data_IF_530293531328
#
_entry.id   IF_530293531328
#
_cell.length_a   1.000
_cell.length_b   1.000
_cell.length_c   1.000
_cell.angle_alpha   90.00
_cell.angle_beta   90.00
_cell.angle_gamma   90.00
#
_symmetry.space_group_name_H-M   'P 1'
#
loop_
_entity.id
_entity.type
_entity.pdbx_description
1 polymer ?
#
# COMPACT_ATOMS: atom_id res chain seq x y z
N UNK A 1 -48.05 9.88 39.88
CA UNK A 1 -48.97 9.07 40.75
C UNK A 1 -50.12 9.26 39.95
N UNK A 2 -51.00 8.00 40.17
CA UNK A 2 -50.80 6.55 41.03
C UNK A 2 -51.69 5.41 40.95
N UNK A 3 -51.17 4.00 41.16
CA UNK A 3 -51.73 2.88 41.29
C UNK A 3 -53.38 2.50 41.49
N UNK A 4 -53.32 1.34 40.25
CA UNK A 4 -53.96 0.27 40.49
C UNK A 4 -55.74 0.04 41.36
N UNK A 5 -56.43 -0.65 40.48
CA UNK A 5 -56.45 -1.97 41.00
C UNK A 5 -58.08 -2.68 40.16
N UNK A 6 -58.35 -3.79 39.79
CA UNK A 6 -58.38 -5.08 40.87
C UNK A 6 -58.86 -6.25 40.09
N UNK A 7 -58.11 -7.59 39.62
CA UNK A 7 -58.62 -8.63 39.67
C UNK A 7 -60.13 -9.58 39.83
N UNK A 8 -60.67 -10.43 39.22
CA UNK A 8 -60.58 -12.07 39.42
C UNK A 8 -60.92 -12.90 39.03
N UNK A 9 -60.38 -13.81 38.59
CA UNK A 9 -59.65 -14.77 39.35
C UNK A 9 -60.28 -16.54 38.64
N UNK A 10 -59.16 -17.44 39.15
CA UNK A 10 -59.20 -19.36 38.87
C UNK A 10 -59.38 -19.59 37.19
N UNK A 11 -58.74 -21.00 37.47
CA UNK A 11 -58.04 -21.72 38.03
C UNK A 11 -57.18 -23.17 37.19
N UNK A 12 -55.67 -23.10 37.41
CA UNK A 12 -55.27 -23.88 38.56
C UNK A 12 -55.46 -25.69 37.24
N UNK A 13 -54.07 -26.61 36.89
CA UNK A 13 -53.83 -27.82 37.41
C UNK A 13 -52.28 -27.88 36.86
N UNK A 14 -51.36 -28.00 37.86
CA UNK A 14 -50.29 -29.12 37.46
C UNK A 14 -50.15 -29.81 38.70
N UNK A 15 -48.85 -30.56 38.92
CA UNK A 15 -48.18 -31.35 37.53
C UNK A 15 -47.98 -32.45 38.22
N UNK A 16 -47.61 -33.66 37.48
CA UNK A 16 -46.64 -34.82 38.15
C UNK A 16 -45.10 -35.07 38.18
N UNK A 17 -44.34 -35.91 38.53
CA UNK A 17 -43.41 -35.72 39.41
C UNK A 17 -42.12 -36.80 38.65
N UNK A 18 -41.02 -36.85 38.38
CA UNK A 18 -39.63 -37.29 38.85
C UNK A 18 -39.80 -38.75 39.32
N UNK A 19 -38.36 -39.88 39.33
CA UNK A 19 -37.12 -39.64 39.12
C UNK A 19 -36.37 -40.28 38.10
N UNK A 20 -34.91 -40.04 38.23
CA UNK A 20 -33.74 -41.20 38.33
C UNK A 20 -33.78 -42.35 37.67
N UNK A 21 -32.56 -43.04 37.21
CA UNK A 21 -31.52 -42.94 36.85
C UNK A 21 -31.16 -44.21 35.42
N UNK A 22 -29.94 -44.50 35.35
CA UNK A 22 -28.38 -43.34 34.79
C UNK A 22 -27.22 -44.25 34.95
N UNK A 23 -26.41 -43.78 34.16
CA UNK A 23 -25.29 -45.06 33.91
C UNK A 23 -24.33 -43.67 33.26
N UNK A 24 -22.85 -43.84 33.25
CA UNK A 24 -21.99 -43.11 32.61
C UNK A 24 -21.42 -44.28 31.67
N UNK A 25 -20.71 -43.71 30.80
CA UNK A 25 -19.35 -43.94 29.98
C UNK A 25 -18.98 -43.19 29.27
N UNK A 26 -17.60 -43.18 28.89
CA UNK A 26 -16.63 -41.94 28.65
C UNK A 26 -16.53 -41.80 26.99
N UNK A 27 -16.05 -40.93 26.17
CA UNK A 27 -15.93 -40.53 25.02
C UNK A 27 -15.98 -38.93 23.99
N UNK A 28 -14.70 -38.48 25.01
CA UNK A 28 -13.74 -37.71 23.97
C UNK A 28 -14.68 -36.55 22.36
N UNK A 29 -14.46 -35.76 22.83
CA UNK A 29 -14.69 -34.17 20.81
C UNK A 29 -15.21 -34.13 20.11
N UNK A 30 -15.87 -33.08 19.09
CA UNK A 30 -14.99 -31.89 19.60
C UNK A 30 -15.82 -31.00 19.30
N UNK A 31 -15.93 -29.78 19.86
CA UNK A 31 -16.42 -28.29 19.01
C UNK A 31 -17.68 -28.24 18.07
N UNK A 32 -18.58 -27.84 17.98
CA UNK A 32 -19.51 -26.84 18.03
C UNK A 32 -19.22 -25.96 16.60
N UNK A 33 -20.03 -26.08 15.55
CA UNK A 33 -20.23 -25.10 14.16
C UNK A 33 -20.50 -24.23 15.46
N UNK A 34 -19.66 -22.85 14.05
CA UNK A 34 -19.99 -21.63 14.51
C UNK A 34 -19.15 -20.36 14.17
N UNK A 35 -18.42 -20.53 12.77
CA UNK A 35 -17.95 -19.22 12.03
C UNK A 35 -17.91 -19.00 10.85
N UNK A 36 -18.82 -19.86 10.03
CA UNK A 36 -19.64 -19.42 8.94
C UNK A 36 -20.01 -17.45 8.64
N UNK A 37 -18.87 -16.50 8.39
CA UNK A 37 -19.18 -15.17 8.57
C UNK A 37 -17.97 -14.60 8.30
N UNK A 38 -17.94 -13.97 7.28
CA UNK A 38 -16.69 -13.04 6.66
C UNK A 38 -15.44 -13.75 6.30
N UNK A 39 -15.80 -14.47 5.61
CA UNK A 39 -14.56 -14.68 4.06
C UNK A 39 -15.46 -14.09 2.95
N UNK A 40 -15.65 -12.74 2.86
CA UNK A 40 -16.52 -12.03 1.67
C UNK A 40 -14.80 -12.32 0.60
N UNK A 41 -15.34 -12.26 -0.29
CA UNK A 41 -14.36 -12.41 -1.85
C UNK A 41 -13.86 -11.03 -1.60
N UNK A 42 -12.56 -11.74 -1.51
CA UNK A 42 -11.35 -11.12 -2.01
C UNK A 42 -10.84 -11.61 -3.44
N UNK A 43 -10.57 -11.28 -4.43
CA UNK A 43 -10.19 -12.04 -5.63
C UNK A 43 -8.50 -11.73 -5.14
N UNK A 44 -7.97 -13.01 -4.89
CA UNK A 44 -6.58 -12.78 -4.71
C UNK A 44 -5.87 -12.88 -6.27
N UNK A 45 -5.33 -11.87 -6.87
CA UNK A 45 -4.45 -12.34 -7.48
C UNK A 45 -3.37 -13.08 -7.60
N UNK A 46 -3.92 -14.29 -7.93
CA UNK A 46 -2.54 -15.43 -7.68
C UNK A 46 -1.95 -15.35 -9.43
N UNK A 47 -1.20 -14.42 -9.54
CA UNK A 47 0.04 -14.39 -10.38
C UNK A 47 1.27 -15.39 -10.36
N UNK A 48 1.33 -16.17 -10.82
CA UNK A 48 1.95 -17.62 -10.59
C UNK A 48 3.62 -17.01 -10.07
N UNK A 49 4.27 -16.30 -10.63
CA UNK A 49 5.69 -15.96 -10.45
C UNK A 49 5.29 -14.77 -8.99
N UNK A 50 4.56 -14.13 -8.77
CA UNK A 50 4.82 -12.99 -7.92
C UNK A 50 4.07 -13.29 -6.59
N UNK A 51 3.37 -14.50 -6.94
CA UNK A 51 2.61 -15.45 -5.02
C UNK A 51 3.88 -16.47 -4.70
N UNK A 52 4.95 -16.47 -5.94
CA UNK A 52 5.91 -17.11 -5.01
C UNK A 52 7.05 -16.52 -4.22
N UNK A 53 6.81 -14.78 -3.87
CA UNK A 53 7.70 -14.30 -3.59
C UNK A 53 6.91 -13.40 -2.53
N UNK A 54 5.27 -12.88 -2.58
CA UNK A 54 5.09 -12.45 -1.87
C UNK A 54 3.39 -12.96 -1.13
N UNK A 55 3.04 -13.75 -0.01
CA UNK A 55 1.86 -14.13 0.45
C UNK A 55 0.60 -13.77 0.04
N UNK A 56 1.01 -12.00 -0.12
CA UNK A 56 -0.56 -11.83 -0.72
C UNK A 56 -0.38 -10.82 -2.03
N UNK A 57 -0.93 -11.13 -2.96
CA UNK A 57 -1.13 -10.23 -3.85
C UNK A 57 -2.39 -9.86 -4.19
N UNK A 58 -2.54 -8.45 -4.81
CA UNK A 58 -3.98 -7.57 -4.81
C UNK A 58 -3.89 -6.66 -5.56
N UNK A 59 -5.22 -5.99 -6.08
CA UNK A 59 -4.66 -4.74 -7.37
C UNK A 59 -4.56 -3.68 -6.33
N UNK A 60 -3.93 -2.86 -7.15
CA UNK A 60 -3.87 -1.10 -6.57
C UNK A 60 -5.27 -0.96 -5.61
N UNK A 61 -6.05 -0.96 -6.46
CA UNK A 61 -7.68 -0.56 -5.65
C UNK A 61 -7.58 -1.14 -4.63
N UNK A 62 -7.85 -2.66 -5.09
CA UNK A 62 -7.86 -3.18 -3.60
C UNK A 62 -7.09 -3.30 -2.53
N UNK A 63 -5.86 -3.00 -2.41
CA UNK A 63 -4.82 -2.58 -1.56
C UNK A 63 -5.26 -1.25 -1.05
N UNK A 64 -5.45 -0.17 -1.65
CA UNK A 64 -5.82 1.32 -0.96
C UNK A 64 -7.33 1.67 -0.42
N UNK A 65 -8.38 0.55 -0.85
CA UNK A 65 -9.31 0.01 0.08
C UNK A 65 -9.66 -0.54 1.30
N UNK A 66 -7.96 -1.41 1.45
CA UNK A 66 -8.01 -2.23 3.21
C UNK A 66 -7.32 -1.12 3.59
N UNK A 67 -6.16 0.04 3.03
CA UNK A 67 -5.42 0.91 3.95
C UNK A 67 -6.74 1.60 4.30
N UNK A 68 -7.81 2.17 4.05
CA UNK A 68 -8.66 3.62 4.57
C UNK A 68 -9.65 2.83 5.37
N UNK A 69 -9.98 3.59 6.41
CA UNK A 69 -10.90 2.91 7.35
C UNK A 69 -12.27 2.71 7.05
N UNK A 70 -13.00 1.86 7.29
CA UNK A 70 -14.43 1.07 6.64
C UNK A 70 -15.09 2.89 7.04
N UNK A 71 -15.12 3.35 8.55
CA UNK A 71 -15.53 4.91 8.51
C UNK A 71 -15.77 5.98 7.22
N UNK A 72 -14.72 5.60 6.76
CA UNK A 72 -14.11 6.68 5.48
C UNK A 72 -14.96 6.63 4.17
N UNK A 73 -16.78 5.94 4.69
CA UNK A 73 -17.19 5.81 3.47
C UNK A 73 -17.06 7.04 2.31
N UNK A 74 -16.67 7.83 2.33
CA UNK A 74 -16.83 9.08 1.08
C UNK A 74 -15.23 8.66 0.47
N UNK A 75 -14.10 8.25 1.28
CA UNK A 75 -13.25 8.26 0.39
C UNK A 75 -13.21 6.79 0.03
N UNK A 76 -12.92 5.78 0.34
CA UNK A 76 -13.78 4.38 -0.11
C UNK A 76 -14.78 4.99 -1.04
N UNK A 77 -15.41 5.36 -1.44
CA UNK A 77 -16.42 5.72 -2.47
C UNK A 77 -15.81 6.26 -3.62
N UNK A 78 -15.20 7.48 -3.38
CA UNK A 78 -14.17 8.13 -4.18
C UNK A 78 -13.48 6.85 -5.02
N UNK A 79 -12.47 5.88 -4.62
CA UNK A 79 -11.73 5.21 -5.02
C UNK A 79 -12.49 4.10 -5.91
N UNK A 80 -13.29 3.49 -5.40
CA UNK A 80 -14.90 2.53 -6.20
C UNK A 80 -15.65 3.77 -7.19
N UNK A 81 -15.34 4.79 -7.64
CA UNK A 81 -16.12 5.44 -8.29
C UNK A 81 -15.18 5.66 -9.67
N UNK A 82 -13.99 5.89 -9.68
CA UNK A 82 -13.06 5.55 -10.81
C UNK A 82 -13.31 4.62 -11.49
N UNK A 83 -13.68 4.51 -12.85
CA UNK A 83 -13.84 3.63 -13.94
C UNK A 83 -13.43 4.58 -15.07
N UNK A 84 -13.73 3.02 -15.73
CA UNK A 84 -12.98 3.25 -17.08
C UNK A 84 -14.37 3.26 -18.39
N UNK A 85 -15.63 3.97 -17.65
CA UNK A 85 -17.20 3.82 -18.16
C UNK A 85 -16.88 4.91 -18.88
N UNK A 86 -15.93 5.42 -19.76
CA UNK A 86 -15.99 6.52 -20.86
C UNK A 86 -15.82 6.08 -22.23
N UNK A 87 -16.78 5.32 -23.03
CA UNK A 87 -16.19 6.00 -24.40
C UNK A 87 -15.68 7.40 -25.06
N UNK A 88 -14.46 7.69 -25.85
CA UNK A 88 -14.81 9.27 -25.77
C UNK A 88 -15.58 9.77 -27.22
N UNK A 89 -17.02 10.22 -25.96
CA UNK A 89 -17.65 11.55 -26.74
C UNK A 89 -17.13 12.88 -26.22
N UNK A 90 -16.06 13.68 -26.66
CA UNK A 90 -16.18 14.72 -26.42
C UNK A 90 -14.37 14.26 -25.53
N UNK A 91 -13.16 15.75 -26.47
CA UNK A 91 -12.28 15.57 -26.38
C UNK A 91 -11.23 16.17 -24.64
N UNK A 92 -11.97 15.92 -23.62
CA UNK A 92 -11.31 16.64 -22.39
C UNK A 92 -10.02 15.98 -22.27
N UNK A 93 -9.57 16.83 -21.62
CA UNK A 93 -8.13 15.84 -20.87
C UNK A 93 -8.53 15.10 -19.96
N UNK A 94 -9.22 15.86 -18.72
CA UNK A 94 -9.94 15.07 -17.45
C UNK A 94 -10.12 13.43 -17.59
N UNK A 95 -11.23 13.25 -18.62
CA UNK A 95 -11.37 11.84 -19.21
C UNK A 95 -10.79 11.03 -19.65
N UNK A 96 -9.26 11.64 -19.68
CA UNK A 96 -7.96 10.44 -20.54
C UNK A 96 -7.39 10.19 -19.38
N UNK A 97 -7.09 11.40 -18.34
CA UNK A 97 -6.77 11.20 -16.86
C UNK A 97 -7.37 9.98 -16.36
N UNK A 98 -8.99 10.15 -16.05
CA UNK A 98 -9.83 9.45 -15.27
C UNK A 98 -9.80 7.76 -15.66
N UNK A 99 -9.50 7.79 -17.38
CA UNK A 99 -8.90 6.61 -17.41
C UNK A 99 -8.19 5.58 -17.50
N UNK A 100 -6.86 6.31 -17.54
CA UNK A 100 -5.01 5.58 -17.05
C UNK A 100 -5.19 6.21 -15.66
N UNK A 101 -6.11 6.45 -14.81
CA UNK A 101 -6.32 6.44 -13.06
C UNK A 101 -6.91 5.24 -12.75
N UNK A 102 -8.21 4.94 -13.82
CA UNK A 102 -8.83 3.71 -13.34
C UNK A 102 -8.01 2.17 -13.72
N UNK A 103 -7.41 2.38 -15.28
CA UNK A 103 -6.59 1.18 -15.58
C UNK A 103 -5.31 1.08 -14.70
N UNK A 104 -4.85 1.99 -14.01
CA UNK A 104 -3.51 2.11 -12.54
C UNK A 104 -4.11 1.38 -11.79
N UNK A 105 -5.22 1.66 -11.13
CA UNK A 105 -5.84 1.10 -10.28
C UNK A 105 -6.13 -0.83 -10.10
N UNK A 106 -6.85 -0.86 -11.13
CA UNK A 106 -7.51 -2.03 -11.72
C UNK A 106 -6.01 -3.21 -11.68
N UNK A 107 -5.13 -2.86 -12.92
CA UNK A 107 -4.31 -3.52 -13.42
C UNK A 107 -2.81 -3.39 -13.23
N UNK A 108 -2.63 -2.77 -12.13
CA UNK A 108 -1.60 -2.87 -11.00
C UNK A 108 -1.71 -3.84 -9.86
N UNK A 109 -0.55 -4.72 -9.95
CA UNK A 109 -0.46 -5.40 -8.54
C UNK A 109 0.16 -4.96 -7.54
N UNK A 110 -0.14 -5.39 -6.51
CA UNK A 110 0.68 -5.37 -4.82
C UNK A 110 0.85 -6.29 -4.31
N UNK A 111 2.13 -6.63 -4.08
CA UNK A 111 2.34 -7.62 -3.66
C UNK A 111 2.95 -7.31 -2.07
N UNK A 112 2.28 -7.92 -1.32
CA UNK A 112 2.56 -7.60 0.41
C UNK A 112 3.40 -8.91 1.35
N UNK A 113 4.80 -8.45 1.35
CA UNK A 113 5.40 -9.40 1.97
C UNK A 113 5.29 -9.70 3.74
N UNK A 114 5.07 -8.64 4.42
CA UNK A 114 4.46 -8.44 5.61
C UNK A 114 3.63 -7.52 6.32
N UNK A 115 2.75 -7.58 7.22
CA UNK A 115 2.14 -6.23 7.98
C UNK A 115 3.21 -5.55 8.84
N UNK A 116 3.57 -4.38 8.28
CA UNK A 116 4.43 -2.97 8.79
C UNK A 116 3.33 -3.30 10.25
N UNK A 117 4.31 -2.83 11.47
CA UNK A 117 3.78 -2.46 12.61
C UNK A 117 3.90 -1.26 12.44
N UNK A 118 2.85 -0.78 13.37
CA UNK A 118 2.10 0.81 13.52
C UNK A 118 3.03 1.69 13.84
N UNK A 119 4.01 1.41 15.16
CA UNK A 119 5.12 2.06 15.25
C UNK A 119 6.59 2.58 14.19
N UNK A 120 6.39 1.60 13.05
CA UNK A 120 7.33 2.03 12.21
C UNK A 120 6.35 3.48 11.25
N UNK A 121 5.27 3.12 11.23
CA UNK A 121 4.49 4.07 10.47
C UNK A 121 4.96 5.22 11.28
N UNK A 122 4.60 6.02 12.42
CA UNK A 122 4.54 7.08 13.23
C UNK A 122 5.79 7.49 13.14
N UNK A 123 7.38 6.30 13.13
CA UNK A 123 8.32 7.21 12.86
C UNK A 123 9.04 7.84 11.71
N UNK A 124 7.80 6.95 10.44
CA UNK A 124 8.42 7.22 9.08
C UNK A 124 7.34 8.72 8.72
N UNK A 125 6.21 9.33 9.62
CA UNK A 125 5.98 10.11 9.14
C UNK A 125 6.56 11.10 9.82
N UNK A 126 7.13 11.02 11.38
CA UNK A 126 7.90 11.95 11.75
C UNK A 126 9.35 12.74 11.16
N UNK A 127 9.87 11.45 10.97
CA UNK A 127 10.94 11.48 9.41
C UNK A 127 10.25 12.81 8.58
N UNK A 128 9.84 11.51 7.97
CA UNK A 128 8.91 12.54 6.18
C UNK A 128 8.77 14.39 7.06
N UNK A 129 8.15 14.69 7.52
CA UNK A 129 7.61 16.06 8.50
C UNK A 129 9.17 16.70 8.93
N UNK A 130 10.38 16.03 9.18
CA UNK A 130 11.29 16.83 9.86
C UNK A 130 12.11 16.75 8.23
N UNK A 131 11.92 15.82 7.33
CA UNK A 131 12.54 15.80 5.79
C UNK A 131 12.03 17.19 5.35
N UNK A 132 10.68 17.26 4.89
CA UNK A 132 10.26 18.32 4.19
C UNK A 132 10.30 19.62 4.82
N UNK A 133 10.51 19.66 6.16
CA UNK A 133 10.89 20.79 6.87
C UNK A 133 12.92 21.16 6.31
N UNK A 134 13.42 20.61 6.59
CA UNK A 134 14.93 20.44 5.60
C UNK A 134 15.23 20.45 4.19
N UNK A 135 14.13 20.63 3.80
CA UNK A 135 13.71 20.77 2.38
C UNK A 135 13.70 22.50 2.60
N UNK A 136 12.55 22.59 2.28
CA UNK A 136 11.83 24.26 2.92
C UNK A 136 12.81 24.90 3.16
N UNK A 137 13.66 24.33 4.01
CA UNK A 137 15.18 25.39 4.49
C UNK A 137 15.64 25.83 3.63
N UNK A 138 16.10 24.53 2.87
CA UNK A 138 16.91 24.61 1.67
C UNK A 138 16.49 25.70 -0.04
N UNK A 139 15.35 25.04 -0.19
CA UNK A 139 14.43 25.73 -1.06
C UNK A 139 14.43 27.37 -1.00
N UNK A 140 14.86 28.05 0.25
CA UNK A 140 14.51 29.38 0.54
C UNK A 140 15.91 29.91 0.31
N UNK A 141 16.92 29.41 0.19
CA UNK A 141 17.63 30.15 -1.01
C UNK A 141 18.17 29.79 -2.18
N UNK A 142 17.41 29.17 -2.99
CA UNK A 142 16.86 29.10 -4.54
C UNK A 142 15.67 29.31 -5.06
N UNK A 143 15.71 31.01 -5.46
CA UNK A 143 14.19 31.70 -6.26
C UNK A 143 14.10 30.95 -6.93
N UNK A 144 13.89 29.81 -7.72
CA UNK A 144 13.33 29.44 -8.70
C UNK A 144 12.98 28.25 -9.74
N UNK A 145 12.27 27.63 -8.20
CA UNK A 145 11.48 26.13 -8.58
C UNK A 145 10.30 26.47 -7.93
N UNK A 146 9.43 26.52 -8.05
CA UNK A 146 8.07 26.41 -7.38
C UNK A 146 7.84 25.18 -6.69
N UNK A 147 6.99 25.01 -5.14
CA UNK A 147 7.07 24.15 -4.56
C UNK A 147 7.02 22.68 -4.96
N UNK A 148 7.46 22.20 -4.07
CA UNK A 148 7.87 20.55 -4.68
C UNK A 148 6.49 19.73 -4.83
N UNK A 149 5.90 18.52 -5.30
CA UNK A 149 5.12 18.13 -5.52
C UNK A 149 4.59 17.09 -4.39
N UNK A 150 3.97 16.93 -3.43
CA UNK A 150 3.75 16.08 -2.02
C UNK A 150 4.10 14.55 -2.70
N UNK A 151 4.20 14.31 -3.74
CA UNK A 151 4.07 13.01 -4.53
C UNK A 151 6.09 12.60 -4.80
N UNK A 152 6.03 13.92 -5.25
CA UNK A 152 8.19 13.49 -5.74
C UNK A 152 8.43 13.94 -3.77
N UNK A 153 8.10 14.65 -3.22
CA UNK A 153 8.50 14.46 -1.73
C UNK A 153 8.74 13.59 -1.09
N UNK A 154 7.46 12.54 -1.26
CA UNK A 154 7.61 11.34 -0.12
C UNK A 154 8.08 10.30 -1.16
N UNK A 155 8.64 10.44 -2.78
CA UNK A 155 9.62 9.23 -3.34
C UNK A 155 10.88 9.54 -2.35
N UNK A 156 11.06 11.11 -2.66
CA UNK A 156 12.78 11.32 -2.49
C UNK A 156 13.40 10.94 -1.09
N UNK A 157 11.78 10.86 -0.13
CA UNK A 157 11.88 10.81 1.47
C UNK A 157 12.03 9.09 1.80
N UNK A 158 11.51 8.46 0.84
CA UNK A 158 11.47 7.11 0.43
C UNK A 158 13.04 6.97 0.56
N UNK A 159 13.43 6.90 -0.39
CA UNK A 159 15.02 7.17 -1.14
C UNK A 159 16.06 7.69 -0.29
N UNK A 160 16.04 8.68 0.59
CA UNK A 160 16.75 9.02 1.31
C UNK A 160 16.78 8.11 2.47
N UNK A 161 15.40 7.49 3.51
CA UNK A 161 15.50 6.43 4.26
C UNK A 161 15.82 5.52 3.95
N UNK A 162 16.06 4.62 2.95
CA UNK A 162 16.74 3.44 2.09
C UNK A 162 18.10 3.77 2.50
N UNK A 163 18.62 4.61 2.32
CA UNK A 163 20.05 5.39 2.79
C UNK A 163 20.38 5.29 4.32
N UNK A 164 19.04 5.77 4.87
CA UNK A 164 19.88 6.26 6.67
C UNK A 164 19.57 4.65 7.58
N UNK A 165 18.34 3.61 6.62
CA UNK A 165 18.13 2.72 7.76
C UNK A 165 19.14 1.67 7.05
N UNK A 166 20.73 2.30 6.51
CA UNK A 166 21.83 1.03 6.40
C UNK A 166 22.83 2.09 6.78
N UNK A 167 23.08 3.18 7.51
CA UNK A 167 24.14 4.03 8.01
C UNK A 167 25.78 3.62 7.98
N UNK A 168 25.60 2.44 8.41
CA UNK A 168 26.86 1.69 8.79
C UNK A 168 27.45 0.42 7.86
N UNK A 169 26.82 0.24 6.62
CA UNK A 169 26.87 -0.48 5.45
C UNK A 169 27.06 0.27 4.55
N UNK A 170 28.17 -0.26 4.03
CA UNK A 170 28.60 0.42 2.43
C UNK A 170 27.99 -0.44 1.53
N UNK A 171 27.05 -1.17 1.88
CA UNK A 171 26.46 -1.72 0.73
C UNK A 171 24.89 -1.16 0.15
N UNK A 172 24.90 -0.80 -0.93
CA UNK A 172 23.36 -0.79 -1.36
C UNK A 172 22.57 -1.18 -0.67
N UNK A 173 21.24 -0.20 -0.63
CA UNK A 173 20.08 -0.70 -0.47
C UNK A 173 19.49 -1.58 -1.62
N UNK A 174 18.97 -2.70 -1.25
CA UNK A 174 18.53 -3.92 -2.18
C UNK A 174 17.02 -3.35 -2.31
N UNK A 175 16.69 -2.41 -3.03
CA UNK A 175 15.29 -1.85 -3.09
C UNK A 175 15.29 -1.16 -4.48
N UNK A 176 14.49 -1.23 -5.38
CA UNK A 176 14.50 -0.49 -7.04
C UNK A 176 14.44 1.09 -7.13
N UNK A 177 14.07 1.65 -6.13
CA UNK A 177 13.57 2.64 -5.99
C UNK A 177 15.49 3.37 -5.60
N UNK A 178 16.69 2.25 -4.76
CA UNK A 178 17.38 3.15 -4.62
C UNK A 178 18.77 2.90 -6.03
N UNK A 179 18.38 1.97 -6.89
CA UNK A 179 18.89 1.92 -7.54
C UNK A 179 19.24 2.63 -8.73
N UNK A 180 20.42 3.34 -8.77
CA UNK A 180 21.34 4.44 -9.41
C UNK A 180 21.23 5.67 -8.46
N UNK A 181 21.23 5.77 -7.27
CA UNK A 181 22.24 5.98 -6.10
C UNK A 181 22.89 6.06 -5.48
N UNK A 182 23.80 6.87 -5.23
CA UNK A 182 24.94 6.55 -4.18
C UNK A 182 25.44 7.32 -3.20
N UNK A 183 25.63 7.48 -2.00
CA UNK A 183 25.91 8.09 -0.80
C UNK A 183 27.21 9.54 -1.48
N UNK A 184 26.61 10.76 -1.22
CA UNK A 184 28.08 11.61 -1.58
C UNK A 184 29.47 11.63 -1.22
N UNK A 185 29.20 10.75 0.18
CA UNK A 185 30.78 10.61 0.60
C UNK A 185 31.09 8.81 0.41
N UNK A 186 30.67 8.20 -0.59
CA UNK A 186 30.72 7.34 -1.56
C UNK A 186 32.30 7.60 -2.34
N UNK A 187 33.40 6.49 -2.27
CA UNK A 187 34.56 6.65 -2.94
C UNK A 187 33.87 7.12 -4.50
N UNK A 188 34.44 8.56 -5.06
CA UNK A 188 34.14 8.46 -6.73
C UNK A 188 35.31 7.90 -7.66
N UNK A 189 34.77 6.65 -8.32
CA UNK A 189 35.03 6.04 -9.23
C UNK A 189 35.55 7.40 -10.38
N UNK A 190 36.76 7.14 -10.90
CA UNK A 190 37.13 7.95 -11.94
C UNK A 190 36.09 7.62 -13.35
N UNK A 191 35.67 8.35 -13.80
CA UNK A 191 34.17 8.33 -14.98
C UNK A 191 33.21 8.29 -14.80
N UNK A 192 33.10 8.50 -13.58
CA UNK A 192 31.74 8.79 -12.87
C UNK A 192 30.82 9.50 -12.76
N UNK A 193 30.03 10.47 -14.40
CA UNK A 193 29.28 10.97 -14.54
C UNK A 193 28.09 11.29 -13.26
N UNK A 194 28.42 12.62 -12.71
CA UNK A 194 27.18 12.91 -11.73
C UNK A 194 25.86 13.42 -12.49
N UNK A 195 24.76 13.35 -12.15
CA UNK A 195 23.37 13.91 -12.30
C UNK A 195 22.84 14.42 -11.38
N UNK A 196 22.21 15.67 -11.16
CA UNK A 196 21.32 16.50 -10.24
C UNK A 196 20.50 15.85 -9.77
N UNK A 197 20.34 15.65 -8.06
CA UNK A 197 19.81 14.91 -7.57
C UNK A 197 19.40 15.69 -6.31
N UNK A 198 18.19 16.24 -6.32
CA UNK A 198 16.76 16.35 -5.27
C UNK A 198 17.55 16.21 -3.57
N UNK A 199 18.03 14.82 -3.72
CA UNK A 199 17.79 14.51 -2.34
C UNK A 199 19.54 14.85 -1.31
N UNK A 200 18.64 15.57 -0.32
CA UNK A 200 20.42 15.39 0.47
C UNK A 200 21.48 14.45 0.81
N UNK A 201 22.40 14.61 0.42
CA UNK A 201 23.54 13.69 1.01
C UNK A 201 23.36 12.70 0.10
N UNK A 202 22.97 12.45 -1.25
CA UNK A 202 22.49 11.67 -2.04
C UNK A 202 23.68 11.80 -3.58
N UNK A 203 24.05 10.96 -4.48
CA UNK A 203 23.92 11.71 -5.71
C UNK A 203 23.36 10.68 -7.02
N UNK A 204 23.17 11.26 -8.21
CA UNK A 204 22.56 10.39 -9.14
C UNK A 204 23.88 9.70 -10.39
N UNK A 205 24.03 8.70 -9.99
CA UNK A 205 24.81 8.01 -11.17
C UNK A 205 23.75 7.96 -12.53
N UNK A 206 22.60 7.58 -12.25
CA UNK A 206 22.09 7.17 -13.94
C UNK A 206 20.51 7.26 -13.36
N UNK A 207 19.60 7.89 -14.45
CA UNK A 207 18.41 8.21 -14.37
C UNK A 207 17.63 7.01 -13.86
N UNK A 208 16.52 6.91 -12.98
CA UNK A 208 15.87 5.76 -12.69
C UNK A 208 14.37 5.94 -13.23
N UNK A 209 13.79 5.17 -14.09
CA UNK A 209 12.60 5.58 -14.74
C UNK A 209 11.31 5.34 -13.56
N UNK A 210 11.57 4.34 -12.66
CA UNK A 210 10.47 4.06 -11.89
C UNK A 210 10.19 5.14 -11.00
N UNK A 211 11.53 5.79 -10.57
CA UNK A 211 11.03 7.26 -9.87
C UNK A 211 10.06 8.31 -10.67
N UNK A 212 10.80 8.28 -12.26
CA UNK A 212 9.97 9.20 -12.87
C UNK A 212 8.75 8.81 -12.66
N UNK A 213 7.92 7.79 -13.04
CA UNK A 213 7.07 7.20 -13.23
C UNK A 213 6.20 7.59 -11.99
N UNK A 214 6.94 7.36 -10.76
CA UNK A 214 6.24 7.33 -9.44
C UNK A 214 5.98 8.95 -9.12
N UNK A 215 6.74 10.12 -9.51
CA UNK A 215 6.67 11.18 -9.30
C UNK A 215 5.59 12.06 -10.66
N UNK A 216 4.94 10.97 -11.42
CA UNK A 216 4.31 12.08 -12.16
C UNK A 216 2.69 11.70 -11.97
N UNK A 217 1.82 11.89 -12.87
CA UNK A 217 0.51 11.56 -12.97
C UNK A 217 0.73 9.79 -13.58
N UNK A 218 -0.33 9.33 -13.47
CA UNK A 218 -1.25 9.06 -13.02
C UNK A 218 -0.81 8.73 -10.79
N UNK A 219 0.27 8.57 -10.67
CA UNK A 219 0.35 8.22 -9.54
C UNK A 219 0.09 9.61 -8.41
N UNK A 220 0.76 10.99 -8.87
CA UNK A 220 0.12 11.85 -8.19
C UNK A 220 -1.55 12.11 -7.55
N UNK A 221 -2.17 11.79 -9.07
CA UNK A 221 -4.08 11.26 -8.58
C UNK A 221 -3.96 10.11 -8.23
N UNK A 222 -3.25 9.43 -7.76
CA UNK A 222 -3.48 8.64 -6.65
C UNK A 222 -3.04 8.75 -4.88
N UNK A 223 -2.48 9.49 -5.22
CA UNK A 223 -2.22 10.62 -4.06
C UNK A 223 -3.47 11.41 -3.76
N UNK A 224 -3.99 12.14 -4.37
CA UNK A 224 -5.11 12.98 -4.12
C UNK A 224 -6.25 12.07 -3.90
N UNK A 225 -6.50 10.75 -4.12
CA UNK A 225 -7.68 10.37 -3.81
C UNK A 225 -7.77 9.56 -2.30
N UNK A 226 -6.06 9.25 -1.93
CA UNK A 226 -6.44 8.78 -0.05
C UNK A 226 -6.77 10.33 0.93
N UNK A 227 -6.19 11.17 0.15
CA UNK A 227 -6.86 12.09 0.96
C UNK A 227 -5.69 12.84 2.85
N UNK A 228 -6.14 12.52 3.64
CA UNK A 228 -5.78 12.99 4.92
C UNK A 228 -4.73 11.57 5.46
N UNK A 229 -4.55 10.85 5.35
CA UNK A 229 -3.62 9.48 5.55
C UNK A 229 -2.87 9.16 4.28
N UNK A 230 -2.93 9.70 3.10
CA UNK A 230 -2.41 9.38 1.88
C UNK A 230 -0.79 9.88 2.21
N UNK A 231 -0.17 10.11 2.28
CA UNK A 231 1.52 10.21 3.05
C UNK A 231 1.87 9.04 3.53
N UNK A 232 0.83 8.53 4.50
CA UNK A 232 1.18 7.24 5.27
C UNK A 232 1.06 5.75 4.00
N UNK A 233 -0.07 5.81 3.70
CA UNK A 233 -0.94 4.71 2.79
C UNK A 233 0.71 4.83 2.06
N UNK A 234 0.80 5.68 1.01
CA UNK A 234 1.98 5.74 -0.13
C UNK A 234 3.24 5.32 0.23
N UNK A 235 3.81 5.81 1.74
CA UNK A 235 5.21 5.32 2.21
C UNK A 235 5.02 4.32 2.54
N UNK A 236 4.37 3.22 2.95
CA UNK A 236 3.57 1.84 3.02
C UNK A 236 4.14 1.18 2.00
N UNK A 237 3.34 1.89 1.13
CA UNK A 237 3.00 1.04 -0.54
C UNK A 237 4.48 0.79 -1.21
N UNK A 238 5.09 2.04 -0.98
CA UNK A 238 6.32 2.14 -1.88
C UNK A 238 8.11 1.39 -0.57
N UNK A 239 7.66 1.45 0.83
CA UNK A 239 8.63 0.64 1.66
C UNK A 239 8.41 -0.88 1.47
N UNK A 240 7.41 -1.55 1.80
CA UNK A 240 7.15 -2.69 2.33
C UNK A 240 6.69 -3.54 1.12
N UNK A 241 5.69 -3.00 0.46
CA UNK A 241 5.34 -3.63 -1.02
C UNK A 241 6.13 -3.91 -2.13
N UNK A 242 5.69 -4.87 -2.84
CA UNK A 242 6.11 -4.96 -4.19
C UNK A 242 4.99 -4.12 -5.12
N UNK A 243 5.57 -3.23 -5.92
CA UNK A 243 4.57 -2.62 -7.30
C UNK A 243 4.92 -3.45 -8.40
N UNK A 244 4.04 -4.08 -9.01
CA UNK A 244 3.98 -4.20 -10.84
C UNK A 244 3.46 -3.77 -11.28
N UNK A 245 3.27 -3.26 -12.25
CA UNK A 245 2.36 -2.32 -13.45
C UNK A 245 2.43 -3.36 -14.56
N UNK A 246 1.27 -3.38 -14.93
CA UNK A 246 0.92 -3.89 -16.43
C UNK A 246 1.30 -3.75 -17.18
N UNK A 247 2.53 -4.30 -18.11
CA UNK A 247 2.84 -4.30 -19.72
C UNK A 247 2.36 -4.85 -20.60
N UNK A 248 1.55 -6.12 -20.51
CA UNK A 248 0.94 -6.96 -21.41
C UNK A 248 -0.29 -8.15 -20.50
N UNK A 249 -1.47 -7.58 -19.57
CA UNK A 249 -2.36 -7.75 -18.38
C UNK A 249 -2.70 -8.96 -19.23
N UNK A 250 -2.97 -9.74 -20.59
CA UNK A 250 -3.49 -10.39 -21.21
C UNK A 250 -2.31 -11.76 -20.95
N UNK A 251 -1.22 -11.49 -20.81
CA UNK A 251 -0.55 -12.11 -21.55
C UNK A 251 0.23 -12.23 -19.64
N UNK A 252 0.25 -11.62 -18.90
CA UNK A 252 0.49 -11.18 -17.33
C UNK A 252 1.50 -11.20 -17.60
N UNK A 253 2.05 -10.17 -18.31
CA UNK A 253 3.41 -9.24 -18.33
C UNK A 253 3.43 -8.21 -17.30
N UNK A 254 4.41 -8.07 -16.37
CA UNK A 254 4.06 -7.05 -15.75
C UNK A 254 5.68 -6.39 -15.03
N UNK A 255 6.10 -5.78 -15.03
CA UNK A 255 7.11 -4.78 -14.72
C UNK A 255 7.40 -4.16 -13.18
N UNK A 256 8.51 -4.60 -12.21
CA UNK A 256 8.65 -4.23 -11.25
C UNK A 256 8.56 -2.90 -10.90
N UNK A 257 8.15 -2.14 -10.42
CA UNK A 257 8.12 -0.53 -10.14
C UNK A 257 8.97 -0.06 -8.58
N UNK A 258 8.56 -0.74 -8.10
CA UNK A 258 9.25 -0.49 -6.60
C UNK A 258 9.13 -2.14 -5.71
N UNK A 259 9.56 -2.26 -4.45
CA UNK A 259 10.10 -3.16 -3.82
C UNK A 259 11.54 -3.71 -3.65
N UNK A 260 11.78 -4.40 -2.72
CA UNK A 260 12.93 -5.11 -1.94
C UNK A 260 13.13 -6.09 -3.47
N UNK A 261 14.67 -5.91 -3.97
CA UNK A 261 15.50 -6.88 -4.61
C UNK A 261 15.89 -8.58 -4.13
N UNK A 262 14.83 -9.11 -3.41
CA UNK A 262 15.52 -9.92 -2.93
C UNK A 262 16.19 -11.09 -4.29
N UNK A 263 17.15 -11.72 -3.51
CA UNK A 263 18.50 -12.68 -4.60
C UNK A 263 17.98 -13.29 -5.56
N UNK A 264 16.76 -13.85 -5.12
CA UNK A 264 15.61 -14.82 -6.56
C UNK A 264 15.30 -14.22 -7.39
N UNK A 265 15.27 -13.00 -7.60
CA UNK A 265 14.42 -12.09 -8.45
C UNK A 265 15.72 -11.26 -9.51
N UNK A 266 16.59 -11.11 -9.08
CA UNK A 266 17.95 -10.77 -9.64
C UNK A 266 18.42 -11.36 -10.49
N UNK A 267 18.15 -12.99 -10.74
CA UNK A 267 18.42 -13.82 -11.91
C UNK A 267 17.53 -13.39 -12.64
N UNK A 268 15.78 -13.36 -12.62
CA UNK A 268 15.36 -13.60 -13.85
C UNK A 268 15.59 -11.84 -14.27
N UNK A 269 15.10 -10.95 -13.62
CA UNK A 269 15.67 -9.25 -14.35
C UNK A 269 16.98 -9.43 -15.29
N UNK A 270 17.92 -10.14 -14.97
CA UNK A 270 19.37 -10.31 -15.67
C UNK A 270 19.07 -11.02 -17.13
N UNK A 271 18.15 -12.12 -17.06
CA UNK A 271 17.80 -12.73 -17.98
C UNK A 271 17.23 -12.13 -19.35
N UNK A 272 16.49 -10.83 -18.94
CA UNK A 272 15.23 -10.41 -19.64
C UNK A 272 15.72 -9.24 -20.22
N UNK A 273 17.29 -8.29 -19.91
CA UNK A 273 18.09 -7.34 -20.01
C UNK A 273 18.89 -7.38 -21.52
#
# INVERSE_FOLDING_TARGET
>A
MGKKRKRPVKGDRAPDKSSQAGTASTGFENQSSQSSLARGHAEEHAHPVISLYYPQVVSLRQYLLRQIPLSSRSRRRRIVSVRDDQPPVGTSNDSRSGAQLAKLLDTTLVGILTETPPTCNEERRQELAAFTQSQSRSELASTDIGPPCAQAEIVDFVISSLFSHNRFSRQQPRHLLARGFRRASAPHVPGDSTIACSIPGLVAQFPNGNIQTLKQAPWTEVLGLLGSNGEEIMMRLLFDCGLFTAVDQQRGIYFQLSGRLNCKQQSIQAEMS
#
